data_IF_547615519626
#
_entry.id   IF_547615519626
#
_cell.length_a   1.000
_cell.length_b   1.000
_cell.length_c   1.000
_cell.angle_alpha   90.00
_cell.angle_beta   90.00
_cell.angle_gamma   90.00
#
_symmetry.space_group_name_H-M   'P 1'
#
loop_
_entity.id
_entity.type
_entity.pdbx_description
1 polymer ?
#
# COMPACT_ATOMS: atom_id res chain seq x y z
N UNK A 1 2.50 5.28 -0.34
CA UNK A 1 2.72 7.02 -0.21
C UNK A 1 2.64 7.42 0.95
N UNK A 2 3.06 9.04 0.97
CA UNK A 2 3.13 10.16 1.92
C UNK A 2 1.43 10.54 1.90
N UNK A 3 1.17 11.57 2.97
CA UNK A 3 -0.17 12.59 2.38
C UNK A 3 -0.32 12.93 1.43
N UNK A 4 0.36 13.07 0.48
CA UNK A 4 0.35 14.07 -0.91
C UNK A 4 -0.59 12.99 -1.57
N UNK A 5 -0.10 11.31 -1.39
CA UNK A 5 -1.20 10.69 -2.51
C UNK A 5 -2.60 10.74 -1.74
N UNK A 6 -3.29 10.79 -2.86
CA UNK A 6 -4.90 10.74 -2.49
C UNK A 6 -5.53 9.71 -2.02
N UNK A 7 -5.04 8.39 -2.30
CA UNK A 7 -5.58 6.81 -1.85
C UNK A 7 -5.05 7.15 -0.40
N UNK A 8 -3.70 7.27 -0.31
CA UNK A 8 -3.20 6.79 1.28
C UNK A 8 -4.17 7.76 2.20
N UNK A 9 -4.16 8.93 1.51
CA UNK A 9 -5.29 10.34 2.33
C UNK A 9 -6.84 9.75 2.77
N UNK A 10 -7.02 9.37 1.96
CA UNK A 10 -8.26 8.58 2.29
C UNK A 10 -8.86 7.24 2.71
N UNK A 11 -7.77 6.18 2.36
CA UNK A 11 -7.90 5.22 2.92
C UNK A 11 -6.88 4.75 4.36
N UNK A 12 -5.96 5.15 4.50
CA UNK A 12 -4.86 5.13 6.17
C UNK A 12 -4.91 6.57 6.42
N UNK A 13 -4.60 7.95 6.14
CA UNK A 13 -4.51 8.98 7.07
C UNK A 13 -5.47 9.54 7.63
N UNK A 14 -6.95 9.44 6.95
CA UNK A 14 -7.92 9.84 7.80
C UNK A 14 -8.50 9.06 8.75
N UNK A 15 -8.13 7.56 8.99
CA UNK A 15 -8.34 6.99 10.45
C UNK A 15 -7.57 7.50 11.48
N UNK A 16 -5.90 7.64 11.21
CA UNK A 16 -5.19 7.87 12.10
C UNK A 16 -5.63 8.63 13.69
N UNK A 17 -6.83 9.44 13.43
CA UNK A 17 -6.86 10.03 14.83
C UNK A 17 -7.82 8.62 15.63
N UNK A 18 -8.42 8.77 14.80
CA UNK A 18 -9.59 7.86 15.26
C UNK A 18 -9.18 6.51 15.93
N UNK A 19 -7.81 5.37 15.18
CA UNK A 19 -7.46 4.54 15.48
C UNK A 19 -6.37 5.00 17.18
N UNK A 20 -5.82 5.97 16.74
CA UNK A 20 -5.26 6.87 17.93
C UNK A 20 -5.91 6.65 19.39
N UNK A 21 -7.34 7.68 19.51
CA UNK A 21 -8.08 7.59 20.02
C UNK A 21 -8.76 6.24 20.57
N UNK A 22 -8.68 5.34 19.91
CA UNK A 22 -8.67 4.10 20.71
C UNK A 22 -7.46 3.06 21.16
N UNK A 23 -6.98 3.96 21.36
CA UNK A 23 -5.33 3.05 22.07
C UNK A 23 -4.87 2.38 21.08
N UNK A 24 -4.94 2.22 19.71
CA UNK A 24 -3.74 2.09 18.61
C UNK A 24 -3.04 2.47 18.02
N UNK A 25 -1.72 1.97 18.57
CA UNK A 25 -0.20 2.99 18.10
C UNK A 25 -0.05 2.50 16.87
N UNK A 26 -0.17 3.90 16.05
CA UNK A 26 0.27 3.36 14.36
C UNK A 26 1.48 4.09 14.01
N UNK A 27 2.56 3.36 13.34
CA UNK A 27 3.54 4.19 12.68
C UNK A 27 3.18 3.87 11.34
N UNK A 28 3.75 5.21 10.42
CA UNK A 28 3.28 5.48 9.44
C UNK A 28 4.34 5.56 8.94
N UNK A 29 4.77 4.49 7.65
CA UNK A 29 6.40 4.35 6.94
C UNK A 29 6.31 3.79 5.06
N UNK A 30 5.98 5.48 4.91
CA UNK A 30 5.87 5.78 3.00
C UNK A 30 7.50 5.52 2.59
N UNK A 31 6.94 4.54 1.62
CA UNK A 31 7.74 4.08 1.08
C UNK A 31 8.87 5.40 0.10
N UNK A 32 8.12 6.57 -0.21
CA UNK A 32 8.42 7.65 -0.77
C UNK A 32 8.26 8.44 -0.06
N UNK A 33 9.78 9.43 0.62
CA UNK A 33 9.29 10.92 0.96
C UNK A 33 8.25 11.62 0.27
N UNK A 34 7.96 12.73 0.81
CA UNK A 34 6.98 13.52 0.11
C UNK A 34 7.39 14.33 -0.86
N UNK A 35 9.03 14.96 -0.91
CA UNK A 35 10.01 15.40 -1.30
C UNK A 35 10.23 14.79 -2.81
N UNK A 36 10.11 13.30 -3.00
CA UNK A 36 10.40 12.30 -3.63
C UNK A 36 9.02 12.63 -5.28
N UNK A 37 7.88 12.77 -4.37
CA UNK A 37 6.28 13.07 -5.33
C UNK A 37 6.61 14.16 -5.69
N UNK A 38 6.42 15.44 -4.88
CA UNK A 38 6.75 16.90 -5.42
C UNK A 38 8.02 16.57 -6.74
N UNK A 39 8.90 16.16 -6.80
CA UNK A 39 10.20 16.28 -7.55
C UNK A 39 9.55 15.39 -9.06
N UNK A 40 8.72 14.10 -9.00
CA UNK A 40 8.11 13.31 -9.72
C UNK A 40 7.02 13.75 -10.81
N UNK A 41 6.24 15.01 -9.79
CA UNK A 41 5.35 15.74 -10.81
C UNK A 41 6.09 17.00 -11.51
N UNK A 42 7.31 17.23 -10.87
CA UNK A 42 8.12 18.56 -11.96
C UNK A 42 8.99 17.75 -12.89
N UNK A 43 8.51 16.39 -13.43
CA UNK A 43 9.65 15.53 -14.71
C UNK A 43 11.01 15.84 -14.30
N UNK A 44 11.01 15.47 -13.26
CA UNK A 44 12.62 15.35 -13.04
C UNK A 44 13.22 13.61 -13.06
N UNK A 45 14.23 13.09 -13.81
CA UNK A 45 14.07 11.86 -14.24
C UNK A 45 14.25 11.30 -12.44
N UNK A 46 13.68 10.23 -12.38
CA UNK A 46 13.65 9.43 -11.52
C UNK A 46 15.40 9.13 -10.82
N UNK A 47 15.99 9.41 -9.47
CA UNK A 47 17.33 9.34 -8.78
C UNK A 47 17.33 7.66 -8.86
N UNK A 48 17.96 6.84 -9.52
CA UNK A 48 18.26 5.58 -8.70
C UNK A 48 18.62 4.98 -7.56
N UNK A 49 19.24 6.20 -6.94
CA UNK A 49 20.24 5.81 -5.84
C UNK A 49 18.92 6.09 -4.77
N UNK A 50 18.22 7.09 -4.93
CA UNK A 50 16.89 7.63 -3.56
C UNK A 50 16.26 6.18 -4.02
N UNK A 51 16.07 5.28 -4.95
CA UNK A 51 15.05 4.39 -5.14
C UNK A 51 15.81 3.23 -4.63
N UNK A 52 17.10 3.20 -4.36
CA UNK A 52 17.53 1.62 -3.98
C UNK A 52 18.08 2.15 -2.47
N UNK A 53 18.01 3.43 -1.55
CA UNK A 53 18.24 4.17 -0.37
C UNK A 53 16.63 3.75 -0.04
N UNK A 54 15.33 3.50 -0.36
CA UNK A 54 14.25 3.71 -0.20
C UNK A 54 13.64 2.27 -0.08
N UNK A 55 14.09 1.27 -0.63
CA UNK A 55 14.31 -0.07 -0.72
C UNK A 55 15.15 -0.43 0.19
N UNK A 56 16.13 -0.49 0.78
CA UNK A 56 17.13 -0.22 1.83
C UNK A 56 16.58 -0.51 3.17
N UNK A 57 15.78 0.94 2.97
CA UNK A 57 15.12 1.58 3.92
C UNK A 57 13.91 0.21 4.55
N UNK A 58 13.26 0.16 3.54
CA UNK A 58 11.97 -0.82 3.86
C UNK A 58 12.19 -1.89 4.11
N UNK A 59 13.41 -2.55 3.41
CA UNK A 59 14.02 -3.83 3.87
C UNK A 59 14.52 -3.70 5.68
N UNK A 60 15.28 -2.88 5.45
CA UNK A 60 15.29 -2.96 6.99
C UNK A 60 14.54 -2.51 7.76
N UNK A 61 13.28 -1.83 8.10
CA UNK A 61 11.67 -1.55 8.63
C UNK A 61 11.50 -3.41 8.84
N UNK A 62 11.07 -3.96 7.61
CA UNK A 62 10.52 -5.16 7.81
C UNK A 62 11.67 -5.99 8.82
N UNK A 63 12.72 -6.18 8.39
CA UNK A 63 13.91 -6.79 9.28
C UNK A 63 13.36 -6.63 10.61
N UNK A 64 13.04 -5.52 11.04
CA UNK A 64 13.10 -4.52 12.22
C UNK A 64 11.30 -4.72 12.94
N UNK A 65 10.50 -5.27 12.31
CA UNK A 65 9.01 -4.98 12.82
C UNK A 65 8.59 -5.97 13.70
N UNK A 66 9.41 -6.91 14.62
CA UNK A 66 8.83 -7.72 15.20
C UNK A 66 8.10 -7.08 16.34
N UNK A 67 8.45 -5.76 16.81
CA UNK A 67 7.32 -4.61 17.55
C UNK A 67 6.38 -4.62 17.62
N UNK A 68 5.81 -4.90 15.87
CA UNK A 68 4.63 -4.91 15.51
C UNK A 68 3.37 -5.95 15.57
N UNK A 69 2.31 -6.05 16.47
CA UNK A 69 1.48 -6.93 16.60
C UNK A 69 0.76 -6.76 14.64
N UNK A 70 0.76 -6.10 14.04
CA UNK A 70 -0.11 -5.76 12.76
C UNK A 70 1.00 -5.18 12.17
N UNK A 71 1.00 -5.77 10.14
CA UNK A 71 1.46 -4.91 9.39
C UNK A 71 0.41 -4.74 8.43
N UNK A 72 0.15 -3.16 8.06
CA UNK A 72 -0.79 -2.72 6.87
C UNK A 72 0.03 -2.59 5.63
N UNK A 73 -0.64 -3.09 4.57
CA UNK A 73 0.46 -2.80 3.29
C UNK A 73 -0.80 -2.03 2.35
N UNK A 74 -0.57 -0.87 2.37
CA UNK A 74 -1.09 0.02 1.46
C UNK A 74 -0.83 -0.81 -0.23
N UNK A 75 -1.55 -1.69 -0.91
CA UNK A 75 -1.46 -1.60 -3.18
C UNK A 75 0.19 -3.08 -2.29
N UNK A 76 1.56 -2.26 -2.52
CA UNK A 76 2.69 -3.11 -2.12
C UNK A 76 4.20 -2.29 -1.82
N UNK A 77 4.62 -3.34 -0.86
CA UNK A 77 5.74 -3.19 -0.14
C UNK A 77 6.83 -2.90 -1.04
N UNK A 78 6.92 -3.40 -2.27
CA UNK A 78 8.72 -3.24 -2.90
C UNK A 78 7.78 -3.89 -4.44
N UNK A 79 7.77 -2.01 -4.88
CA UNK A 79 7.52 -1.87 -6.54
C UNK A 79 8.39 -2.75 -7.09
N UNK A 80 7.84 -2.87 -7.80
CA UNK A 80 8.50 -3.87 -9.59
C UNK A 80 9.70 -5.22 -8.76
N UNK A 81 9.94 -5.26 -7.81
CA UNK A 81 10.06 -6.76 -7.25
C UNK A 81 9.34 -7.67 -7.49
N UNK A 82 9.99 -9.20 -7.43
CA UNK A 82 9.10 -10.38 -7.33
C UNK A 82 8.30 -10.33 -6.17
N UNK A 83 7.45 -11.38 -5.73
CA UNK A 83 6.59 -11.42 -4.97
C UNK A 83 7.38 -11.82 -3.54
N UNK A 84 8.17 -12.52 -3.84
CA UNK A 84 9.01 -13.29 -2.50
C UNK A 84 9.40 -11.98 -1.17
N UNK A 85 10.01 -10.87 -2.23
CA UNK A 85 10.45 -9.35 -1.16
C UNK A 85 9.19 -9.21 -0.21
N UNK A 86 7.91 -9.40 -0.75
CA UNK A 86 6.50 -8.92 0.05
C UNK A 86 6.53 -9.58 1.22
N UNK A 87 6.62 -10.97 1.17
CA UNK A 87 7.09 -11.97 2.39
C UNK A 87 7.87 -12.05 3.71
N UNK A 88 8.65 -10.96 2.97
CA UNK A 88 9.75 -10.92 4.33
C UNK A 88 9.43 -10.87 5.47
N UNK A 89 8.15 -9.80 5.47
CA UNK A 89 7.58 -9.65 7.07
C UNK A 89 6.85 -10.74 7.46
N UNK A 90 6.98 -11.80 7.01
CA UNK A 90 6.12 -13.31 7.53
C UNK A 90 7.22 -13.73 8.03
N UNK A 91 8.84 -13.35 8.22
CA UNK A 91 9.20 -13.96 9.37
C UNK A 91 9.17 -14.11 10.71
N UNK A 92 8.87 -13.49 10.88
CA UNK A 92 7.96 -12.46 12.22
C UNK A 92 7.24 -13.25 12.45
N UNK A 93 6.06 -13.87 11.56
CA UNK A 93 4.75 -14.50 12.15
C UNK A 93 4.18 -13.41 12.46
N UNK A 94 4.15 -12.28 12.14
CA UNK A 94 3.29 -11.02 12.08
C UNK A 94 2.22 -11.24 11.05
N UNK A 95 0.93 -11.22 11.38
CA UNK A 95 -0.16 -10.69 10.58
C UNK A 95 -0.06 -9.55 9.96
N UNK A 96 -0.50 -9.69 8.60
CA UNK A 96 -0.76 -8.88 7.75
C UNK A 96 -1.80 -8.26 6.59
N UNK A 97 -2.33 -7.19 6.31
CA UNK A 97 -3.29 -7.02 5.85
C UNK A 97 -2.96 -6.61 4.43
N UNK A 98 -3.66 -6.66 3.63
CA UNK A 98 -3.88 -5.93 2.38
C UNK A 98 -4.34 -5.12 1.75
N UNK A 99 -3.71 -3.74 1.48
CA UNK A 99 -5.25 -3.10 0.85
C UNK A 99 -5.04 -2.48 -0.46
N UNK A 100 -6.49 -3.02 -1.26
CA UNK A 100 -6.15 -2.50 -2.72
C UNK A 100 -7.50 -1.23 -2.46
N UNK A 101 -7.38 -0.41 -3.58
CA UNK A 101 -7.84 0.52 -3.74
C UNK A 101 -8.20 0.57 -5.34
N UNK A 102 -7.11 0.41 -6.15
CA UNK A 102 -7.08 0.05 -7.61
C UNK A 102 -6.83 -0.97 -8.00
N UNK A 103 -6.96 -1.59 -9.22
CA UNK A 103 -6.42 -2.66 -10.10
C UNK A 103 -4.99 -2.53 -10.32
N UNK A 104 -3.83 -2.72 -9.40
CA UNK A 104 -2.65 -2.40 -9.46
C UNK A 104 -2.12 -3.24 -10.25
N UNK A 105 -2.33 -4.20 -10.19
CA UNK A 105 -2.17 -5.92 -10.87
C UNK A 105 -1.91 -5.81 -11.99
N UNK A 106 -2.72 -4.79 -12.38
CA UNK A 106 -3.14 -4.54 -14.44
C UNK A 106 -1.40 -3.66 -14.82
N UNK A 107 -0.80 -3.31 -13.63
CA UNK A 107 0.46 -2.79 -14.00
C UNK A 107 1.27 -3.94 -14.09
N UNK A 108 1.27 -5.21 -13.94
CA UNK A 108 1.95 -6.06 -14.30
C UNK A 108 1.33 -7.20 -15.19
N UNK A 109 -0.13 -7.44 -15.27
CA UNK A 109 -0.17 -8.63 -16.01
C UNK A 109 -0.80 -8.34 -17.38
N UNK A 110 -0.78 -6.98 -17.47
CA UNK A 110 -1.30 -5.97 -18.70
C UNK A 110 0.09 -5.70 -19.15
N UNK A 111 1.01 -5.40 -18.96
CA UNK A 111 2.26 -4.66 -19.34
C UNK A 111 2.36 -4.82 -20.56
N UNK A 112 2.94 -4.59 -21.44
CA UNK A 112 3.20 -4.13 -22.94
C UNK A 112 4.79 -4.88 -23.05
N UNK A 113 5.59 -4.78 -21.69
CA UNK A 113 6.73 -5.63 -21.71
C UNK A 113 6.68 -7.12 -21.47
N UNK A 114 7.06 -8.38 -22.10
CA UNK A 114 7.07 -9.71 -22.17
C UNK A 114 7.53 -10.29 -20.48
N UNK A 115 8.27 -10.10 -20.61
CA UNK A 115 9.49 -10.19 -19.28
C UNK A 115 8.71 -9.70 -17.95
N UNK A 116 8.45 -8.74 -17.85
CA UNK A 116 7.59 -8.00 -16.56
C UNK A 116 6.22 -8.90 -16.57
N UNK A 117 5.47 -9.15 -17.47
CA UNK A 117 4.29 -10.50 -17.66
C UNK A 117 4.49 -11.49 -16.83
N UNK A 118 5.84 -12.09 -17.55
CA UNK A 118 6.12 -13.25 -17.27
C UNK A 118 6.46 -13.23 -15.67
N UNK A 119 7.87 -12.59 -15.28
CA UNK A 119 8.10 -12.12 -13.85
C UNK A 119 7.15 -11.94 -12.50
N UNK A 120 6.03 -10.99 -12.90
CA UNK A 120 5.43 -9.59 -12.37
C UNK A 120 4.16 -10.04 -12.49
N UNK A 121 3.85 -10.77 -13.79
CA UNK A 121 2.29 -10.09 -13.83
C UNK A 121 1.62 -11.19 -12.44
N UNK A 122 1.39 -12.03 -12.15
CA UNK A 122 0.78 -12.65 -10.57
C UNK A 122 1.41 -12.69 -9.39
N UNK A 123 2.43 -11.41 -9.42
CA UNK A 123 2.76 -10.65 -8.38
C UNK A 123 2.23 -10.38 -7.35
N UNK A 124 0.93 -9.54 -8.02
CA UNK A 124 0.03 -9.02 -6.84
C UNK A 124 -1.00 -10.47 -6.16
N UNK A 125 -1.42 -10.93 -6.71
CA UNK A 125 -2.09 -12.41 -6.80
C UNK A 125 -1.61 -13.12 -5.27
N UNK A 126 -0.30 -13.51 -5.91
CA UNK A 126 0.42 -13.62 -4.59
C UNK A 126 0.89 -13.29 -3.35
N UNK A 127 0.59 -12.06 -3.11
CA UNK A 127 0.76 -11.02 -2.54
C UNK A 127 -0.82 -11.04 -1.33
N UNK A 128 -1.67 -11.12 -2.23
CA UNK A 128 -3.57 -11.62 -1.67
C UNK A 128 -3.77 -12.46 -1.20
N UNK A 129 -2.95 -14.02 -1.65
CA UNK A 129 -3.01 -15.47 -1.47
C UNK A 129 -2.25 -15.36 0.02
N UNK A 130 -1.11 -14.72 0.10
CA UNK A 130 -0.37 -14.54 1.70
C UNK A 130 -0.55 -13.89 2.39
N UNK A 131 -1.97 -12.60 2.27
CA UNK A 131 -2.13 -11.91 3.18
C UNK A 131 -3.51 -13.05 4.51
N UNK A 132 -2.78 -12.11 5.52
CA UNK A 132 -4.00 -12.57 6.46
C UNK A 132 -5.50 -11.90 6.13
N UNK A 133 -5.54 -10.95 5.98
CA UNK A 133 -6.76 -10.17 5.14
C UNK A 133 -6.17 -9.43 3.70
N UNK A 134 -7.39 -9.52 2.66
CA UNK A 134 -7.34 -8.44 1.79
C UNK A 134 -8.72 -7.72 2.13
N UNK A 135 -8.78 -6.55 2.19
CA UNK A 135 -9.23 -5.23 1.34
C UNK A 135 -9.32 -4.54 0.49
N UNK A 136 -10.47 -4.69 -0.55
CA UNK A 136 -10.87 -4.49 -1.46
C UNK A 136 -11.83 -3.03 -1.36
N UNK A 137 -11.65 -2.21 -2.26
CA UNK A 137 -12.13 -1.19 -2.53
C UNK A 137 -13.38 -0.94 -3.15
N UNK A 138 -13.63 -2.56 -4.40
CA UNK A 138 -14.63 -3.34 -4.89
C UNK A 138 -14.74 -4.57 -4.94
N UNK A 139 -16.16 -4.49 -5.09
CA UNK A 139 -16.35 -6.16 -5.67
C UNK A 139 -15.30 -6.28 -6.62
N UNK A 140 -14.69 -5.63 -8.14
CA UNK A 140 -13.99 -6.11 -8.62
C UNK A 140 -12.87 -6.20 -7.95
N UNK A 141 -11.98 -5.99 -7.08
CA UNK A 141 -10.75 -6.58 -6.39
C UNK A 141 -10.58 -7.47 -5.47
N UNK A 142 -12.15 -7.29 -4.66
CA UNK A 142 -12.68 -8.57 -3.93
C UNK A 142 -12.91 -10.01 -4.92
N UNK A 143 -13.35 -9.93 -6.06
CA UNK A 143 -13.15 -11.07 -7.01
C UNK A 143 -11.96 -11.58 -7.21
N UNK A 144 -11.03 -10.97 -7.89
CA UNK A 144 -9.59 -10.83 -7.81
C UNK A 144 -8.52 -11.60 -6.81
N UNK A 145 -9.19 -11.09 -5.59
CA UNK A 145 -8.75 -11.51 -4.40
C UNK A 145 -9.16 -13.16 -4.03
N UNK A 146 -10.44 -13.27 -4.36
CA UNK A 146 -10.90 -14.52 -4.16
C UNK A 146 -10.31 -15.47 -4.93
N UNK A 147 -9.84 -15.14 -6.22
CA UNK A 147 -9.47 -16.24 -7.68
C UNK A 147 -7.62 -15.97 -7.59
N UNK A 148 -7.30 -15.50 -6.52
CA UNK A 148 -5.80 -15.49 -6.28
C UNK A 148 -5.68 -16.52 -4.70
N UNK A 149 -6.56 -17.16 -4.11
CA UNK A 149 -6.96 -17.87 -3.12
C UNK A 149 -6.53 -17.02 -1.85
N UNK A 150 -7.20 -15.90 -1.55
CA UNK A 150 -6.93 -15.28 -0.07
C UNK A 150 -7.96 -15.64 0.57
N UNK A 151 -6.95 -15.83 1.94
CA UNK A 151 -7.71 -16.48 2.80
C UNK A 151 -9.01 -15.42 3.46
N UNK A 152 -8.93 -14.80 3.47
CA UNK A 152 -10.46 -13.61 3.86
C UNK A 152 -10.19 -12.40 2.80
N UNK A 153 -11.66 -12.03 2.62
CA UNK A 153 -11.50 -11.08 1.72
C UNK A 153 -12.64 -10.13 2.32
N UNK A 154 -12.25 -8.85 2.67
CA UNK A 154 -13.03 -7.78 3.06
C UNK A 154 -13.92 -6.65 2.06
N UNK A 155 -14.65 -5.95 1.30
CA UNK A 155 -15.08 -4.97 1.06
C UNK A 155 -15.30 -4.04 1.65
N UNK A 156 -14.11 -3.14 1.51
CA UNK A 156 -14.20 -1.39 1.95
C UNK A 156 -14.02 -0.76 0.98
N UNK A 157 -15.07 0.28 0.72
CA UNK A 157 -15.07 1.09 -0.53
C UNK A 157 -14.33 2.65 0.16
N UNK A 158 -13.90 3.69 -0.45
CA UNK A 158 -13.20 4.71 -0.39
C UNK A 158 -13.98 5.26 0.27
N UNK A 159 -14.09 5.79 1.32
CA UNK A 159 -15.38 6.96 1.64
C UNK A 159 -14.05 8.10 1.71
N UNK A 160 -14.78 9.61 1.79
CA UNK A 160 -14.76 10.46 1.93
C UNK A 160 -15.11 11.41 3.36
N UNK A 161 -14.55 11.86 4.24
CA UNK A 161 -14.88 12.30 5.52
C UNK A 161 -15.49 13.68 4.70
N UNK A 162 -16.81 13.95 5.16
CA UNK A 162 -17.45 15.62 4.38
C UNK A 162 -17.38 16.32 5.22
N UNK A 163 -17.00 16.30 6.38
CA UNK A 163 -16.63 17.53 7.73
C UNK A 163 -15.18 17.92 7.35
N UNK A 164 -14.22 17.43 6.79
CA UNK A 164 -13.31 18.01 6.75
C UNK A 164 -12.97 18.80 5.24
N UNK A 165 -14.39 18.58 4.39
CA UNK A 165 -14.27 19.01 3.32
C UNK A 165 -15.65 20.01 2.85
N UNK A 166 -16.14 20.54 4.16
CA UNK A 166 -17.14 21.16 4.20
C UNK A 166 -16.46 23.00 3.80
N UNK A 167 -17.35 23.63 2.57
CA UNK A 167 -17.05 24.52 1.99
C UNK A 167 -16.74 25.83 3.57
N UNK A 168 -17.34 25.29 4.26
CA UNK A 168 -17.39 26.53 5.33
C UNK A 168 -15.94 26.35 6.45
N UNK A 169 -15.34 25.85 5.98
CA UNK A 169 -14.13 24.97 6.97
C UNK A 169 -12.99 25.87 6.11
N UNK A 170 -13.02 26.24 4.33
CA UNK A 170 -12.40 26.77 3.48
C UNK A 170 -12.17 27.97 3.72
N UNK A 171 -12.48 29.02 3.95
CA UNK A 171 -13.03 30.20 3.84
C UNK A 171 -12.22 30.73 5.55
N UNK A 172 -11.66 30.24 6.49
CA UNK A 172 -11.23 30.36 7.44
C UNK A 172 -9.69 30.42 7.44
N UNK A 173 -9.11 30.20 6.21
CA UNK A 173 -7.39 30.16 5.96
C UNK A 173 -7.12 31.34 5.04
#
# INVERSE_FOLDING_TARGET
YSRMGASSRLRSYQYLPFLQHNGVQVTVAPLFPSRYLRNRYTHTRGNLLLTAQAYAKRLWQLLNARPYDLIWIEKEIFPWLPACFETIGSIWRIPWVADYDDAIFHRYDLSSVKIVRRMLGKKIDRVMHHAGLVIAGNQYLAERAEKAGAQRVEILPTVVDMERYDRTTLNEC
#
